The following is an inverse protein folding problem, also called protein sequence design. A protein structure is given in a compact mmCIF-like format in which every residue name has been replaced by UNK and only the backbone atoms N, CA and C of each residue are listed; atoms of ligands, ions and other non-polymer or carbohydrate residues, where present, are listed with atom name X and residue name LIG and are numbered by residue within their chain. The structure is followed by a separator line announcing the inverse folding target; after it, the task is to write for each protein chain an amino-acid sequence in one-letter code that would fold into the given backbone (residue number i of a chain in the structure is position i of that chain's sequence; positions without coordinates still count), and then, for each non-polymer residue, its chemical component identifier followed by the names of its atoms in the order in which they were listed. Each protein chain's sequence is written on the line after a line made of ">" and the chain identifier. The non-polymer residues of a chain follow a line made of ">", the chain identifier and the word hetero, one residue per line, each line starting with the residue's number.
data_IF_477008557980
#
_entry.id   IF_477008557980
#
_cell.length_a   1.000
_cell.length_b   1.000
_cell.length_c   1.000
_cell.angle_alpha   90.00
_cell.angle_beta   90.00
_cell.angle_gamma   90.00
#
_symmetry.space_group_name_H-M   'P 1'
#
loop_
_entity.id
_entity.type
_entity.pdbx_description
1 polymer ?
#
# COMPACT_ATOMS: atom_id res chain seq x y z
N UNK A 1 -8.97 2.01 16.28
CA UNK A 1 -9.32 3.19 15.69
C UNK A 1 -8.85 3.40 14.28
N UNK A 2 -9.65 4.01 13.28
CA UNK A 2 -9.05 3.87 12.14
C UNK A 2 -8.46 4.74 11.98
N UNK A 3 -6.88 3.94 11.32
CA UNK A 3 -5.73 5.27 10.90
C UNK A 3 -6.65 5.91 9.86
N UNK A 4 -5.57 7.44 9.03
CA UNK A 4 -6.28 8.46 8.88
C UNK A 4 -4.40 8.63 7.77
N UNK A 5 -4.84 9.38 6.31
CA UNK A 5 -3.91 9.75 5.66
C UNK A 5 -2.36 10.09 6.46
N UNK A 6 -2.73 11.09 7.72
CA UNK A 6 -1.89 12.02 8.33
C UNK A 6 -1.22 11.15 9.45
N UNK A 7 -1.89 9.88 9.62
CA UNK A 7 -1.11 8.66 10.42
C UNK A 7 -0.30 7.84 9.41
N UNK A 8 -0.14 7.58 8.11
CA UNK A 8 0.39 7.57 7.17
C UNK A 8 1.57 8.09 6.95
N UNK A 9 0.84 9.63 6.85
CA UNK A 9 2.27 10.38 6.68
C UNK A 9 3.55 10.84 7.85
N UNK A 10 2.68 10.41 9.11
CA UNK A 10 3.45 10.46 10.51
C UNK A 10 4.71 8.80 10.25
N UNK A 11 3.65 8.07 9.74
CA UNK A 11 4.67 7.02 10.09
C UNK A 11 5.66 6.64 8.22
N UNK A 12 5.79 7.18 7.19
CA UNK A 12 6.51 7.44 6.24
C UNK A 12 7.88 8.51 7.16
N UNK A 13 7.60 9.10 7.51
CA UNK A 13 8.83 9.57 8.44
C UNK A 13 9.29 9.31 9.66
N UNK A 14 8.11 8.68 10.51
CA UNK A 14 9.10 8.03 11.32
C UNK A 14 10.11 6.72 11.11
N UNK A 15 9.93 6.48 9.67
CA UNK A 15 10.70 4.79 9.13
C UNK A 15 11.41 5.42 7.76
N UNK A 16 11.41 7.15 8.03
CA UNK A 16 12.76 7.82 7.55
C UNK A 16 12.63 7.74 5.49
N UNK A 17 11.29 7.00 5.24
CA UNK A 17 10.95 7.23 3.64
C UNK A 17 11.46 8.50 3.13
N UNK A 18 10.56 9.64 4.10
CA UNK A 18 10.48 11.53 3.78
C UNK A 18 11.21 12.05 4.66
N UNK A 19 11.38 13.11 4.98
CA UNK A 19 12.40 14.26 5.38
C UNK A 19 10.75 14.29 6.54
N UNK A 20 11.65 14.64 7.81
CA UNK A 20 10.99 14.95 8.96
C UNK A 20 9.81 16.10 8.69
N UNK A 21 10.07 17.26 7.86
CA UNK A 21 9.52 18.55 7.52
C UNK A 21 9.13 18.39 6.05
N UNK A 22 8.57 17.47 5.51
CA UNK A 22 8.36 17.51 4.02
C UNK A 22 7.52 19.21 3.50
N UNK A 23 8.39 19.25 2.14
CA UNK A 23 7.50 21.15 1.97
C UNK A 23 5.57 20.48 2.00
N UNK A 24 5.30 21.95 1.57
CA UNK A 24 3.87 21.88 1.78
C UNK A 24 3.47 21.08 0.17
N UNK A 25 4.65 20.95 -1.67
CA UNK A 25 3.83 20.48 -2.06
C UNK A 25 4.37 19.00 -2.20
N UNK A 26 5.42 18.30 -1.49
CA UNK A 26 5.80 17.17 -1.02
C UNK A 26 4.52 16.26 -0.26
N UNK A 27 3.81 17.31 0.51
CA UNK A 27 3.42 16.76 1.69
C UNK A 27 1.42 16.78 0.69
N UNK A 28 1.39 17.38 -0.08
CA UNK A 28 0.39 17.02 -1.54
C UNK A 28 0.52 15.80 -2.19
N UNK A 29 1.67 15.50 -2.45
CA UNK A 29 2.16 14.56 -3.59
C UNK A 29 2.11 13.10 -2.25
N UNK A 30 2.86 13.04 -1.94
CA UNK A 30 3.08 11.98 -1.03
C UNK A 30 1.43 11.62 -0.56
N UNK A 31 0.28 12.63 -0.13
CA UNK A 31 -0.68 12.64 0.40
C UNK A 31 -1.92 11.99 -0.71
N UNK A 32 -1.49 11.95 -2.26
CA UNK A 32 -2.10 12.01 -3.63
C UNK A 32 -1.79 10.40 -3.23
N UNK A 33 -0.45 10.19 -3.22
CA UNK A 33 -0.35 8.36 -3.39
C UNK A 33 -0.73 7.62 -2.48
N UNK A 34 -0.73 8.45 -1.24
CA UNK A 34 -1.23 7.79 0.23
C UNK A 34 -2.99 7.50 0.23
N UNK A 35 -3.74 8.25 -0.50
CA UNK A 35 -5.25 7.90 -1.14
C UNK A 35 -5.19 7.24 -2.32
N UNK A 36 -4.54 6.99 -3.42
CA UNK A 36 -5.04 6.11 -4.11
C UNK A 36 -4.14 4.92 -4.10
N UNK A 37 -3.38 4.71 -2.82
CA UNK A 37 -3.19 3.27 -2.12
C UNK A 37 -4.48 2.60 -1.44
N UNK A 38 -4.90 3.91 -0.41
CA UNK A 38 -6.54 3.68 0.05
C UNK A 38 -7.25 3.57 -0.44
N UNK A 39 -8.18 3.84 -1.91
CA UNK A 39 -8.68 3.32 -2.88
C UNK A 39 -8.63 2.01 -3.49
N UNK A 40 -7.62 1.80 -3.51
CA UNK A 40 -7.02 0.59 -4.06
C UNK A 40 -7.32 -0.71 -2.69
N UNK A 41 -6.59 -0.42 -1.75
CA UNK A 41 -6.97 -1.45 -0.52
C UNK A 41 -8.77 -1.37 -0.56
N UNK A 42 -9.55 -0.35 -0.57
CA UNK A 42 -10.69 -0.36 -0.16
C UNK A 42 -11.48 -1.24 -1.11
N UNK A 43 -11.13 -1.47 -2.22
CA UNK A 43 -11.53 -1.51 -4.06
C UNK A 43 -11.38 -2.93 -3.38
N UNK A 44 -10.13 -3.59 -3.22
CA UNK A 44 -9.43 -5.26 -2.79
C UNK A 44 -10.78 -5.92 -1.18
N UNK A 45 -10.67 -4.87 -0.35
CA UNK A 45 -10.81 -5.75 0.85
C UNK A 45 -12.77 -5.57 0.78
N UNK A 46 -13.60 -5.07 -1.04
CA UNK A 46 -14.76 -4.70 -0.42
C UNK A 46 -15.61 -4.06 -0.01
N UNK A 47 -14.37 -2.84 0.45
CA UNK A 47 -14.97 -1.66 1.56
C UNK A 47 -15.60 -0.63 0.82
N UNK A 48 -16.12 0.31 1.55
CA UNK A 48 -16.85 1.55 1.23
C UNK A 48 -15.72 2.29 0.43
N UNK A 49 -15.83 2.65 -0.77
CA UNK A 49 -15.04 3.67 -1.26
C UNK A 49 -15.25 5.30 -0.74
N UNK A 50 -15.60 5.91 0.31
CA UNK A 50 -16.12 6.65 0.87
C UNK A 50 -14.85 7.12 2.32
N UNK A 51 -14.49 5.63 2.54
CA UNK A 51 -13.65 6.01 3.71
C UNK A 51 -12.82 6.52 3.70
N UNK A 52 -12.56 7.45 4.74
CA UNK A 52 -11.47 8.53 4.90
C UNK A 52 -10.31 7.64 5.42
N UNK A 53 -10.78 6.56 6.16
CA UNK A 53 -9.31 5.80 7.00
C UNK A 53 -9.36 4.45 6.94
N UNK A 54 -8.32 3.49 7.17
CA UNK A 54 -8.53 2.31 7.47
C UNK A 54 -8.41 2.09 8.68
N UNK A 55 -8.97 0.44 9.06
CA UNK A 55 -9.29 -0.11 10.44
C UNK A 55 -7.49 -0.70 10.58
N UNK A 56 -6.75 -1.01 11.68
CA UNK A 56 -5.54 -0.90 11.85
C UNK A 56 -5.12 -1.82 11.71
N UNK A 57 -5.44 -3.01 11.53
CA UNK A 57 -4.86 -4.07 10.77
C UNK A 57 -4.63 -3.96 9.68
N UNK A 58 -4.99 -3.25 9.10
CA UNK A 58 -4.63 -2.82 7.40
C UNK A 58 -3.44 -1.42 7.31
N UNK A 59 -3.42 -1.04 8.52
CA UNK A 59 -2.61 0.33 8.75
C UNK A 59 -0.86 0.12 7.71
N UNK A 60 -0.25 -1.43 8.21
CA UNK A 60 0.63 -1.22 7.82
C UNK A 60 1.00 -1.69 6.63
N UNK A 61 -0.20 -2.13 5.87
CA UNK A 61 0.05 -2.53 4.70
C UNK A 61 -0.41 -1.37 4.29
N UNK A 62 -1.14 -0.47 4.43
CA UNK A 62 -1.65 0.87 3.48
C UNK A 62 -0.07 2.14 3.15
N UNK A 63 0.45 1.91 4.60
CA UNK A 63 2.01 2.63 4.47
C UNK A 63 2.90 1.76 3.73
N UNK A 64 2.77 0.87 3.21
CA UNK A 64 4.02 0.31 2.82
C UNK A 64 3.20 0.11 1.06
N UNK A 65 2.07 -0.31 0.41
CA UNK A 65 2.08 -0.17 -1.01
C UNK A 65 1.45 1.10 -0.79
N UNK A 66 1.18 2.16 -0.25
CA UNK A 66 1.08 3.74 -0.39
C UNK A 66 2.80 4.53 -1.08
N UNK A 67 3.57 3.65 -0.07
CA UNK A 67 5.11 4.50 -0.16
C UNK A 67 5.50 3.20 -1.79
N UNK A 68 5.07 2.04 -1.81
CA UNK A 68 6.01 1.19 -3.02
C UNK A 68 5.40 1.94 -4.60
N UNK A 69 3.78 2.19 -4.34
CA UNK A 69 3.08 3.18 -5.28
C UNK A 69 4.07 4.91 -5.65
N UNK A 70 4.54 5.61 -4.49
CA UNK A 70 5.35 6.78 -4.72
C UNK A 70 6.67 6.03 -5.37
N UNK A 71 7.04 5.10 -5.14
CA UNK A 71 8.37 4.99 -5.55
C UNK A 71 7.87 4.02 -6.92
N UNK A 72 7.25 3.96 -7.48
CA UNK A 72 6.75 3.80 -9.15
C UNK A 72 5.97 2.56 -9.26
N UNK A 73 5.67 1.95 -8.22
CA UNK A 73 4.73 1.15 -7.67
C UNK A 73 3.54 0.97 -8.26
N UNK A 74 2.84 -0.46 -9.13
CA UNK A 74 1.63 -0.30 -9.24
C UNK A 74 0.76 -1.49 -8.66
N UNK A 75 0.16 -0.94 -8.34
CA UNK A 75 -0.83 -1.97 -7.08
C UNK A 75 -2.04 -2.32 -7.94
N UNK A 76 -1.83 -2.97 -9.18
CA UNK A 76 -2.76 -3.41 -9.46
C UNK A 76 -3.65 -4.88 -9.15
N UNK A 77 -5.27 -5.06 -9.19
CA UNK A 77 -6.28 -5.53 -8.67
C UNK A 77 -6.39 -6.61 -10.08
N UNK A 78 -6.08 -7.63 -10.31
CA UNK A 78 -6.51 -8.73 -10.56
C UNK A 78 -7.24 -9.88 -9.95
N UNK A 79 -8.31 -10.09 -10.92
CA UNK A 79 -9.15 -10.83 -10.17
C UNK A 79 -9.43 -12.03 -9.06
N UNK A 80 -9.26 -11.26 -8.16
CA UNK A 80 -9.14 -12.11 -6.92
C UNK A 80 -7.76 -12.37 -5.93
N UNK A 81 -6.95 -11.72 -6.34
CA UNK A 81 -5.37 -11.65 -5.75
C UNK A 81 -4.56 -11.01 -6.15
N UNK A 82 -3.50 -10.27 -5.34
CA UNK A 82 -2.48 -9.38 -5.52
C UNK A 82 -1.68 -9.67 -6.07
N UNK A 83 -0.96 -9.63 -7.86
CA UNK A 83 -0.43 -10.60 -8.42
C UNK A 83 1.13 -9.86 -8.73
N UNK A 84 1.56 -8.57 -8.25
CA UNK A 84 2.62 -7.74 -8.70
C UNK A 84 2.66 -6.47 -7.58
N UNK A 85 3.84 -6.16 -7.12
CA UNK A 85 4.29 -4.35 -6.87
C UNK A 85 5.53 -4.61 -8.01
N UNK A 86 5.24 -3.74 -8.84
CA UNK A 86 5.73 -3.24 -9.95
C UNK A 86 7.15 -2.15 -9.24
N UNK A 87 8.50 -2.32 -9.11
CA UNK A 87 9.21 -1.38 -8.47
C UNK A 87 9.85 -1.16 -9.53
N UNK A 88 10.07 -0.27 -10.50
CA UNK A 88 10.68 0.23 -11.72
C UNK A 88 10.72 -0.68 -13.03
N UNK A 89 11.77 -1.13 -13.70
CA UNK A 89 12.20 -1.56 -14.77
C UNK A 89 12.09 -3.24 -14.48
N UNK A 90 12.20 -3.48 -13.07
CA UNK A 90 11.63 -5.02 -12.82
C UNK A 90 10.26 -5.22 -12.15
N UNK A 91 9.73 -6.02 -13.66
CA UNK A 91 8.08 -6.66 -13.29
C UNK A 91 8.38 -7.90 -12.58
N UNK A 92 8.19 -8.24 -11.19
CA UNK A 92 7.72 -9.39 -10.55
C UNK A 92 6.32 -9.70 -10.92
N UNK A 93 5.97 -10.99 -11.57
CA UNK A 93 4.90 -11.61 -11.54
C UNK A 93 5.28 -12.60 -10.66
N UNK A 94 3.74 -13.17 -9.70
CA UNK A 94 3.64 -13.65 -8.70
C UNK A 94 2.51 -14.78 -9.24
N UNK A 95 3.65 -15.90 -10.09
CA UNK A 95 3.10 -16.69 -10.61
C UNK A 95 3.01 -18.00 -9.49
N UNK A 96 2.18 -18.61 -9.42
CA UNK A 96 2.74 -19.80 -7.97
C UNK A 96 3.68 -20.82 -8.48
N UNK A 97 4.37 -20.70 -9.20
CA UNK A 97 5.37 -21.48 -9.18
C UNK A 97 6.62 -20.28 -8.59
N UNK A 98 7.55 -20.64 -7.71
CA UNK A 98 8.98 -20.54 -7.00
C UNK A 98 9.60 -19.33 -7.39
N UNK A 99 9.54 -17.67 -7.32
CA UNK A 99 10.80 -17.03 -8.11
C UNK A 99 10.94 -15.89 -6.70
N UNK A 100 12.11 -16.42 -6.73
CA UNK A 100 13.01 -15.54 -5.48
C UNK A 100 13.12 -13.84 -5.97
N UNK A 101 12.85 -13.35 -5.14
CA UNK A 101 12.89 -11.72 -5.45
C UNK A 101 14.52 -11.50 -4.90
N UNK A 102 15.25 -10.27 -5.64
CA UNK A 102 16.42 -10.14 -4.75
C UNK A 102 16.15 -8.73 -4.42
N UNK A 103 15.21 -8.15 -3.38
CA UNK A 103 15.53 -7.50 -2.28
C UNK A 103 14.22 -7.74 -1.58
N UNK A 104 13.74 -7.57 -0.37
CA UNK A 104 13.44 -8.39 0.82
C UNK A 104 11.63 -7.67 0.42
N UNK A 105 11.03 -8.33 -0.30
CA UNK A 105 9.41 -8.14 -0.68
C UNK A 105 8.78 -8.09 0.17
N UNK A 106 8.33 -7.87 1.24
CA UNK A 106 7.37 -7.63 2.08
C UNK A 106 5.76 -8.15 1.30
N UNK A 107 5.56 -9.59 1.62
CA UNK A 107 3.79 -10.11 0.98
C UNK A 107 3.30 -9.90 1.95
N UNK A 108 2.76 -9.33 1.82
CA UNK A 108 1.43 -8.23 2.03
C UNK A 108 -0.36 -9.37 1.48
N UNK A 109 0.18 -10.41 0.52
CA UNK A 109 -1.06 -11.20 0.59
C UNK A 109 -1.49 -12.09 1.84
N UNK A 110 -1.28 -12.36 2.42
CA UNK A 110 -1.73 -12.84 3.28
C UNK A 110 -2.63 -12.30 4.34
N UNK A 111 -1.77 -11.20 4.56
CA UNK A 111 -3.30 -10.44 6.05
C UNK A 111 -4.16 -9.95 4.96
N UNK A 112 -4.11 -8.95 3.62
CA UNK A 112 -4.67 -8.57 2.89
C UNK A 112 -5.99 -9.95 2.85
N UNK A 113 -5.36 -11.29 2.07
CA UNK A 113 -6.92 -12.53 2.17
C UNK A 113 -7.45 -12.85 3.10
N UNK A 114 -6.84 -12.66 4.60
CA UNK A 114 -7.30 -13.03 5.89
C UNK A 114 -8.14 -11.75 5.93
N UNK A 115 -8.38 -10.83 5.36
CA UNK A 115 -8.91 -9.37 6.30
C UNK A 115 -10.39 -10.20 4.76
N UNK A 116 -9.88 -9.77 3.85
CA UNK A 116 -11.24 -10.25 3.05
C UNK A 116 -11.90 -11.57 3.41
N UNK A 117 -11.57 -12.81 3.78
CA UNK A 117 -12.11 -13.84 4.63
C UNK A 117 -13.00 -13.41 5.56
N UNK A 118 -13.22 -12.54 6.27
CA UNK A 118 -13.59 -11.95 7.54
C UNK A 118 -14.88 -11.56 7.36
N UNK A 119 -14.81 -11.07 5.95
CA UNK A 119 -15.72 -9.87 6.01
C UNK A 119 -16.77 -10.54 4.29
#
# INVERSE_FOLDING_TARGET
>A
MAKTVSDVLTEWTARGYIATSPSADDTAKYTSFINQALQSICAYCKLPQDMTGLPDGLFYAWVEISWSIFKGGVFQQSSGTVKSVSEGDTSVTFNTDTNKATAPIIDYSSTLNAFRRLW
#
